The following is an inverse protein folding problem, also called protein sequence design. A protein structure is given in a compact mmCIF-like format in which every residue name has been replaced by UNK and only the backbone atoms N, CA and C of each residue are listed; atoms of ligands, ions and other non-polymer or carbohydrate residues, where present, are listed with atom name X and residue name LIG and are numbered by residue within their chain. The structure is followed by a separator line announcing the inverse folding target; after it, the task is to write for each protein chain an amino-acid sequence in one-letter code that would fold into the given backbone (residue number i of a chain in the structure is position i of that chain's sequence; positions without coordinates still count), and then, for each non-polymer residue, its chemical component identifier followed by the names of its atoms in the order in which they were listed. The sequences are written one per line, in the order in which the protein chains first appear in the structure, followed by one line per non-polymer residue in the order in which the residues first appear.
data_IF_751181427468
#
_entry.id   IF_751181427468
#
_cell.length_a   1.000
_cell.length_b   1.000
_cell.length_c   1.000
_cell.angle_alpha   90.00
_cell.angle_beta   90.00
_cell.angle_gamma   90.00
#
_symmetry.space_group_name_H-M   'P 1'
#
loop_
_entity.id
_entity.type
_entity.pdbx_description
1 polymer ?
#
# COMPACT_ATOMS: atom_id res chain seq x y z
N UNK A 1 7.45 -57.67 -51.26
CA UNK A 1 6.75 -56.89 -51.65
C UNK A 1 6.80 -55.20 -52.76
N UNK A 2 7.47 -54.96 -52.92
CA UNK A 2 7.09 -54.65 -54.44
C UNK A 2 6.62 -53.09 -54.32
N UNK A 3 7.53 -52.17 -55.10
CA UNK A 3 7.42 -51.23 -55.60
C UNK A 3 6.67 -49.70 -55.73
N UNK A 4 7.04 -48.94 -55.78
CA UNK A 4 7.10 -47.69 -56.75
C UNK A 4 6.67 -47.91 -58.25
N UNK A 5 6.17 -46.80 -58.48
CA UNK A 5 6.34 -45.97 -59.66
C UNK A 5 5.59 -44.48 -59.93
N UNK A 6 6.14 -43.74 -60.12
CA UNK A 6 5.70 -42.57 -60.48
C UNK A 6 5.16 -42.74 -62.22
N UNK A 7 4.40 -41.78 -62.68
CA UNK A 7 4.46 -40.71 -63.61
C UNK A 7 3.39 -39.13 -63.60
N UNK A 8 3.68 -38.17 -64.09
CA UNK A 8 3.41 -37.27 -64.86
C UNK A 8 2.39 -37.63 -65.90
N UNK A 9 2.07 -36.36 -66.04
CA UNK A 9 1.78 -35.62 -67.10
C UNK A 9 0.76 -34.39 -67.41
N UNK A 10 0.89 -32.61 -67.65
CA UNK A 10 0.32 -32.18 -68.43
C UNK A 10 -1.06 -31.32 -68.42
N UNK A 11 -1.13 -30.03 -68.22
CA UNK A 11 -1.33 -29.30 -68.85
C UNK A 11 -1.95 -27.79 -68.41
N UNK A 12 -1.18 -26.40 -68.47
CA UNK A 12 -1.53 -25.60 -68.69
C UNK A 12 -2.45 -24.89 -69.62
N UNK A 13 -3.56 -24.43 -69.80
CA UNK A 13 -3.31 -22.87 -69.99
C UNK A 13 -4.26 -21.53 -69.28
N UNK A 14 -3.69 -20.41 -68.62
CA UNK A 14 -4.19 -18.64 -68.85
C UNK A 14 -5.83 -18.47 -68.29
N UNK A 15 -5.63 -17.40 -67.60
CA UNK A 15 -6.66 -16.94 -67.72
C UNK A 15 -6.19 -15.78 -66.10
N UNK A 16 -6.07 -14.52 -66.78
CA UNK A 16 -6.06 -12.94 -65.69
C UNK A 16 -5.57 -13.14 -65.00
N UNK A 17 -4.41 -11.74 -64.63
CA UNK A 17 -4.16 -11.47 -62.93
C UNK A 17 -4.96 -10.22 -63.13
N UNK A 18 -6.32 -10.67 -61.85
CA UNK A 18 -7.14 -9.22 -61.80
C UNK A 18 -7.84 -9.55 -60.22
N UNK A 19 -7.37 -10.64 -59.75
CA UNK A 19 -8.04 -11.26 -57.99
C UNK A 19 -7.42 -10.19 -57.10
N UNK A 20 -6.12 -10.27 -57.18
CA UNK A 20 -5.28 -10.13 -56.22
C UNK A 20 -5.15 -8.67 -55.18
N UNK A 21 -5.48 -7.59 -56.21
CA UNK A 21 -5.28 -6.27 -56.00
C UNK A 21 -6.89 -6.31 -54.91
N UNK A 22 -7.95 -6.67 -55.29
CA UNK A 22 -9.33 -6.81 -54.08
C UNK A 22 -9.24 -7.04 -53.47
N UNK A 23 -8.70 -8.04 -53.11
CA UNK A 23 -8.27 -8.68 -51.81
C UNK A 23 -7.60 -7.66 -50.83
N UNK A 24 -6.64 -7.03 -51.10
CA UNK A 24 -5.61 -5.84 -50.44
C UNK A 24 -6.54 -4.65 -50.28
N UNK A 25 -7.73 -4.43 -51.47
CA UNK A 25 -7.99 -3.23 -50.95
C UNK A 25 -9.59 -3.26 -49.99
N UNK A 26 -10.09 -4.74 -50.10
CA UNK A 26 -10.51 -4.74 -49.00
C UNK A 26 -10.49 -5.16 -47.54
N UNK A 27 -9.04 -5.85 -47.45
CA UNK A 27 -8.37 -5.55 -46.14
C UNK A 27 -8.06 -3.87 -45.70
N UNK A 28 -8.14 -2.70 -46.45
CA UNK A 28 -8.07 -1.52 -46.04
C UNK A 28 -9.10 -0.80 -45.82
N UNK A 29 -10.50 -1.52 -46.25
CA UNK A 29 -11.70 -0.41 -45.86
C UNK A 29 -12.44 -0.69 -44.00
N UNK A 30 -12.74 -0.11 -43.63
CA UNK A 30 -12.71 -0.08 -42.19
C UNK A 30 -14.51 -0.97 -42.09
N UNK A 31 -14.23 -1.67 -41.57
CA UNK A 31 -15.57 -2.73 -41.42
C UNK A 31 -15.88 -3.80 -41.95
N UNK A 32 -14.92 -4.53 -43.20
CA UNK A 32 -15.05 -5.21 -43.91
C UNK A 32 -14.32 -6.40 -43.32
N UNK A 33 -13.91 -6.60 -42.66
CA UNK A 33 -13.39 -7.83 -41.96
C UNK A 33 -14.92 -8.73 -41.19
N UNK A 34 -15.34 -8.61 -40.96
CA UNK A 34 -16.79 -9.34 -40.17
C UNK A 34 -17.59 -10.09 -41.77
N UNK A 35 -17.50 -9.66 -42.80
CA UNK A 35 -18.00 -10.69 -43.82
C UNK A 35 -16.70 -12.38 -44.52
N UNK A 36 -15.75 -11.80 -44.00
CA UNK A 36 -14.79 -13.12 -44.19
C UNK A 36 -14.40 -14.16 -43.01
N UNK A 37 -15.31 -13.56 -41.96
CA UNK A 37 -15.00 -14.53 -40.50
C UNK A 37 -13.68 -14.43 -39.97
N UNK A 38 -12.52 -13.51 -40.20
CA UNK A 38 -11.56 -13.45 -39.70
C UNK A 38 -11.71 -12.22 -38.47
N UNK A 39 -10.79 -12.52 -36.98
CA UNK A 39 -11.24 -11.67 -36.25
C UNK A 39 -11.30 -9.97 -36.71
N UNK A 40 -11.56 -8.94 -36.22
CA UNK A 40 -11.09 -7.24 -36.49
C UNK A 40 -9.55 -7.73 -36.13
N UNK A 41 -8.35 -7.35 -37.01
CA UNK A 41 -7.19 -7.22 -36.54
C UNK A 41 -6.85 -6.00 -36.01
N UNK A 42 -7.69 -5.69 -34.57
CA UNK A 42 -7.12 -4.71 -33.57
C UNK A 42 -5.78 -4.86 -33.25
N UNK A 43 -5.03 -4.13 -33.90
CA UNK A 43 -3.67 -3.88 -33.28
C UNK A 43 -3.98 -4.19 -31.97
N UNK A 44 -3.11 -5.33 -30.63
CA UNK A 44 -3.37 -5.28 -29.84
C UNK A 44 -3.14 -3.62 -29.31
N UNK A 45 -3.96 -3.32 -28.53
CA UNK A 45 -4.49 -1.91 -27.85
C UNK A 45 -3.04 -1.97 -27.20
N UNK A 46 -2.06 -0.68 -27.53
CA UNK A 46 -0.48 -0.64 -26.92
C UNK A 46 -0.92 -0.88 -24.95
N UNK A 47 -0.54 -1.50 -24.63
CA UNK A 47 -1.08 -1.72 -23.38
C UNK A 47 0.12 -0.52 -22.86
N UNK A 48 -1.24 0.96 -22.28
CA UNK A 48 -0.73 2.17 -21.66
C UNK A 48 -0.45 1.85 -20.13
N UNK A 49 0.23 2.52 -19.54
CA UNK A 49 1.04 2.70 -18.14
C UNK A 49 0.83 3.60 -17.65
N UNK A 50 -0.14 3.75 -16.52
CA UNK A 50 0.04 5.26 -15.89
C UNK A 50 0.91 5.38 -14.68
N UNK A 51 1.55 6.33 -14.55
CA UNK A 51 2.43 6.68 -13.97
C UNK A 51 1.93 8.34 -13.17
N UNK A 52 1.89 7.99 -11.78
CA UNK A 52 1.56 9.55 -10.50
C UNK A 52 3.13 10.18 -10.59
N UNK A 53 3.33 11.62 -11.03
CA UNK A 53 4.06 12.46 -10.58
C UNK A 53 3.76 13.56 -9.72
N UNK A 54 4.53 13.44 -8.64
CA UNK A 54 4.87 13.97 -7.24
C UNK A 54 5.91 15.73 -8.23
N UNK A 55 5.24 16.56 -8.90
CA UNK A 55 6.16 18.15 -9.47
C UNK A 55 5.88 19.11 -8.65
N UNK A 56 6.96 19.39 -8.01
CA UNK A 56 6.75 20.58 -7.13
C UNK A 56 6.84 22.12 -8.50
N UNK A 57 6.73 23.29 -7.64
CA UNK A 57 6.76 24.36 -8.21
C UNK A 57 8.06 25.09 -7.85
N UNK A 58 8.87 25.61 -8.66
CA UNK A 58 9.89 25.89 -8.32
C UNK A 58 9.25 27.11 -7.17
N UNK A 59 10.31 27.14 -6.13
CA UNK A 59 9.84 28.49 -5.05
C UNK A 59 9.88 29.55 -5.91
N UNK A 60 8.77 30.59 -5.02
CA UNK A 60 9.43 32.31 -5.28
C UNK A 60 10.49 32.76 -4.79
N UNK A 61 10.84 34.03 -5.90
CA UNK A 61 12.43 34.02 -5.64
C UNK A 61 12.50 34.86 -4.27
N UNK A 62 11.65 34.82 -3.21
CA UNK A 62 11.85 35.23 -1.87
C UNK A 62 11.96 34.72 -0.84
N UNK A 63 12.39 32.90 -1.31
CA UNK A 63 12.99 32.07 -0.95
C UNK A 63 11.89 30.80 -0.84
N UNK A 64 11.98 29.88 0.24
CA UNK A 64 10.65 28.93 0.65
C UNK A 64 9.88 29.31 1.40
N UNK A 65 8.66 28.63 0.80
CA UNK A 65 7.20 29.11 1.32
C UNK A 65 7.04 28.36 2.80
N UNK A 66 6.43 29.14 4.20
CA UNK A 66 6.65 28.16 5.14
C UNK A 66 4.99 28.61 5.24
N UNK A 67 4.75 27.28 5.78
CA UNK A 67 3.14 26.57 5.92
C UNK A 67 2.21 28.10 7.07
N UNK A 68 1.30 28.61 6.53
CA UNK A 68 0.38 29.01 7.79
C UNK A 68 -0.43 28.70 8.78
N UNK A 69 -0.53 28.90 9.81
CA UNK A 69 -1.11 28.53 11.08
C UNK A 69 -2.33 27.08 10.47
N UNK A 70 -3.28 27.46 9.67
CA UNK A 70 -4.64 27.30 8.87
C UNK A 70 -4.19 26.13 7.73
N UNK A 71 -3.17 26.22 7.21
CA UNK A 71 -2.66 25.31 6.59
C UNK A 71 -2.13 23.94 7.33
N UNK A 72 -1.44 24.39 8.31
CA UNK A 72 -0.84 23.30 9.50
C UNK A 72 -2.23 22.45 10.00
N UNK A 73 -3.62 23.71 10.64
CA UNK A 73 -4.51 22.66 10.97
C UNK A 73 -6.06 21.99 9.89
N UNK A 74 -5.36 22.54 9.27
CA UNK A 74 -6.67 22.54 8.42
C UNK A 74 -6.86 21.52 6.59
N UNK A 75 -6.06 21.97 6.16
CA UNK A 75 -6.07 21.96 4.34
C UNK A 75 -4.84 21.24 3.82
N UNK A 76 -3.75 21.27 3.95
CA UNK A 76 -2.19 20.30 3.74
C UNK A 76 -2.45 18.88 4.65
N UNK A 77 -1.76 18.32 3.78
CA UNK A 77 -1.03 17.07 3.79
C UNK A 77 0.01 16.48 4.03
N UNK A 78 0.64 15.94 5.02
CA UNK A 78 2.26 16.10 5.18
C UNK A 78 2.31 15.31 4.46
N UNK A 79 3.76 15.39 3.85
CA UNK A 79 4.30 14.24 2.86
C UNK A 79 4.77 12.96 3.46
N UNK A 80 4.98 12.69 4.87
CA UNK A 80 4.61 11.87 5.82
C UNK A 80 3.13 11.14 5.90
N UNK A 81 2.48 11.75 5.41
CA UNK A 81 0.99 11.08 5.33
C UNK A 81 0.37 10.61 4.64
N UNK A 82 1.19 10.52 3.31
CA UNK A 82 0.98 10.63 1.73
C UNK A 82 -0.32 9.42 1.46
N UNK A 83 0.61 8.01 1.96
CA UNK A 83 0.36 6.76 2.19
C UNK A 83 -1.32 6.79 2.71
N UNK A 84 -1.33 6.89 3.91
CA UNK A 84 -2.39 7.37 4.69
C UNK A 84 -3.40 7.93 4.28
N UNK A 85 -3.20 8.99 3.98
CA UNK A 85 -4.05 9.92 3.12
C UNK A 85 -4.63 9.54 1.60
N UNK A 86 -3.96 9.04 0.52
CA UNK A 86 -4.32 7.99 -0.29
C UNK A 86 -5.21 6.95 -0.33
N UNK A 87 -5.27 6.24 1.07
CA UNK A 87 -5.96 5.35 1.29
C UNK A 87 -7.23 6.23 2.31
N UNK A 88 -6.84 6.69 3.05
CA UNK A 88 -8.57 7.14 3.32
C UNK A 88 -9.30 8.37 2.67
N UNK A 89 -8.64 8.39 1.35
CA UNK A 89 -9.63 9.20 0.09
C UNK A 89 -9.28 10.74 0.86
N UNK A 90 -8.40 11.20 1.60
CA UNK A 90 -8.17 12.78 1.77
C UNK A 90 -7.53 13.08 0.04
N UNK A 91 -8.69 13.64 -0.11
CA UNK A 91 -8.64 14.90 -1.17
C UNK A 91 -7.58 15.82 -1.10
N UNK A 92 -6.31 15.95 -1.15
CA UNK A 92 -5.06 17.56 -0.94
C UNK A 92 -5.76 18.20 -1.81
N UNK A 93 -5.25 19.81 -1.60
CA UNK A 93 -5.23 20.42 -2.38
C UNK A 93 -3.70 20.53 -3.72
N UNK A 94 -3.28 21.15 -3.71
CA UNK A 94 -2.24 21.33 -4.64
C UNK A 94 -0.85 21.39 -3.85
N UNK A 95 -0.95 21.34 -2.46
CA UNK A 95 -0.13 21.75 -1.56
C UNK A 95 0.15 20.45 -0.29
N UNK A 96 1.65 20.15 0.27
CA UNK A 96 1.65 18.80 1.31
C UNK A 96 2.76 20.65 2.13
N UNK A 97 2.36 19.98 3.59
CA UNK A 97 3.16 20.04 4.42
C UNK A 97 4.91 18.99 4.64
N UNK A 98 6.19 19.36 3.63
CA UNK A 98 7.42 19.45 4.35
C UNK A 98 7.98 19.32 5.77
N UNK A 99 7.81 18.30 6.69
CA UNK A 99 8.09 18.53 8.48
C UNK A 99 9.71 18.08 8.16
N UNK A 100 10.40 17.71 7.18
CA UNK A 100 11.96 17.54 7.31
C UNK A 100 13.04 18.23 8.12
N UNK A 101 13.87 18.21 8.94
CA UNK A 101 14.73 18.82 9.53
C UNK A 101 15.43 20.11 8.68
N UNK A 102 15.36 19.68 7.51
CA UNK A 102 15.91 20.89 6.45
C UNK A 102 14.87 21.82 6.34
N UNK A 103 13.54 21.11 6.03
CA UNK A 103 12.30 22.58 6.28
C UNK A 103 12.16 22.93 7.36
N UNK A 104 12.15 22.14 8.34
CA UNK A 104 11.85 22.98 9.80
C UNK A 104 12.84 24.03 9.86
N UNK A 105 14.13 23.97 9.80
CA UNK A 105 14.95 24.53 10.09
C UNK A 105 14.54 26.04 8.77
N UNK A 106 14.80 25.78 8.06
CA UNK A 106 14.19 27.11 7.14
C UNK A 106 13.37 27.62 7.13
N UNK A 107 11.79 27.00 7.96
CA UNK A 107 10.94 27.79 8.11
C UNK A 107 10.66 27.99 9.75
N UNK A 108 12.00 28.09 10.68
CA UNK A 108 12.05 28.30 11.87
C UNK A 108 11.84 29.77 12.29
N UNK A 109 11.77 30.39 11.58
CA UNK A 109 11.37 32.10 11.81
C UNK A 109 9.97 32.96 12.47
N UNK A 110 9.66 33.01 13.59
CA UNK A 110 8.31 33.74 13.52
C UNK A 110 7.99 34.95 12.62
N UNK A 111 6.84 34.61 11.78
CA UNK A 111 5.70 34.09 12.63
C UNK A 111 5.39 32.04 12.10
N UNK A 112 6.54 31.89 11.15
CA UNK A 112 6.07 30.67 10.45
C UNK A 112 7.51 29.75 11.09
N UNK A 113 6.86 29.06 12.44
CA UNK A 113 7.83 28.20 12.89
C UNK A 113 7.25 26.72 12.78
N UNK A 114 7.00 26.63 11.61
CA UNK A 114 6.36 25.46 11.29
C UNK A 114 6.90 24.64 9.71
N UNK A 115 6.46 23.43 9.50
CA UNK A 115 6.61 23.06 8.27
C UNK A 115 6.79 23.78 7.00
N UNK A 116 7.60 23.64 5.93
CA UNK A 116 7.75 24.21 4.74
C UNK A 116 6.53 24.11 3.94
N UNK A 117 5.72 24.79 3.55
CA UNK A 117 4.74 24.25 2.53
C UNK A 117 5.47 24.41 0.58
N UNK A 118 5.35 23.00 0.71
CA UNK A 118 5.76 22.80 -0.75
C UNK A 118 4.28 22.53 -1.55
N UNK A 119 4.27 23.39 -2.72
CA UNK A 119 3.27 23.68 -4.01
C UNK A 119 3.79 22.62 -5.28
N UNK A 120 2.72 21.48 -5.76
CA UNK A 120 2.41 20.66 -6.52
C UNK A 120 1.64 21.51 -7.76
N UNK A 121 1.97 21.21 -9.17
CA UNK A 121 1.17 21.06 -10.17
C UNK A 121 0.08 20.46 -10.61
N UNK A 122 0.45 19.14 -9.59
CA UNK A 122 -0.90 18.31 -9.53
C UNK A 122 -1.54 18.03 -7.98
N UNK A 123 -2.38 17.63 -7.70
CA UNK A 123 -3.34 17.61 -6.17
C UNK A 123 -2.31 16.62 -5.68
N UNK A 124 -1.66 16.76 -4.42
CA UNK A 124 -1.04 16.00 -3.70
C UNK A 124 -2.03 15.03 -2.92
N UNK A 125 -1.93 14.05 -2.31
CA UNK A 125 -0.52 13.11 -2.54
C UNK A 125 -1.20 12.01 -3.89
N UNK A 126 -2.31 12.59 -4.80
CA UNK A 126 -2.32 12.00 -6.27
C UNK A 126 -1.60 12.22 -6.96
N UNK A 127 -0.84 13.18 -7.21
CA UNK A 127 0.31 13.47 -8.18
C UNK A 127 -0.79 14.07 -9.23
N UNK A 128 0.09 14.20 -10.23
CA UNK A 128 -0.29 14.89 -11.64
C UNK A 128 -0.03 13.01 -12.72
N UNK A 129 -1.21 12.54 -13.10
CA UNK A 129 -0.83 11.40 -13.79
C UNK A 129 -0.74 11.71 -14.80
N UNK A 130 0.10 10.71 -15.78
CA UNK A 130 0.77 10.77 -17.05
C UNK A 130 0.75 9.23 -17.60
N UNK A 131 0.70 9.04 -18.80
CA UNK A 131 0.95 7.93 -19.72
C UNK A 131 2.28 7.82 -20.50
N UNK A 132 2.36 6.18 -20.00
CA UNK A 132 3.81 6.30 -20.61
C UNK A 132 3.60 4.60 -21.33
N UNK A 133 4.66 4.41 -22.58
CA UNK A 133 4.34 3.37 -22.80
C UNK A 133 5.36 2.12 -22.22
N UNK A 134 5.03 1.07 -22.06
CA UNK A 134 5.75 0.16 -21.28
C UNK A 134 6.82 -0.50 -20.99
N UNK A 135 6.89 -0.50 -22.76
CA UNK A 135 8.21 -1.05 -23.52
C UNK A 135 8.93 0.03 -23.46
N UNK A 136 8.93 1.33 -22.80
CA UNK A 136 9.97 2.65 -22.43
C UNK A 136 10.44 2.95 -21.44
N UNK A 137 9.01 2.67 -20.23
CA UNK A 137 9.36 2.94 -18.97
C UNK A 137 9.90 1.58 -18.60
N UNK A 138 11.09 2.17 -18.00
CA UNK A 138 11.73 1.47 -17.24
C UNK A 138 12.12 2.33 -15.66
N UNK A 139 11.68 3.45 -15.37
CA UNK A 139 11.85 4.71 -14.56
C UNK A 139 10.80 5.64 -14.29
N UNK A 140 9.95 5.38 -14.09
CA UNK A 140 8.70 6.03 -13.22
C UNK A 140 9.51 7.85 -13.10
N UNK A 141 10.14 7.80 -11.94
CA UNK A 141 11.03 9.03 -12.02
C UNK A 141 11.66 9.92 -13.54
N UNK A 142 12.22 9.09 -14.28
CA UNK A 142 12.84 9.69 -15.33
C UNK A 142 11.55 10.05 -15.97
N UNK A 143 10.48 9.40 -16.40
CA UNK A 143 9.25 10.26 -16.90
C UNK A 143 8.63 11.16 -15.96
N UNK A 144 8.64 11.36 -14.19
CA UNK A 144 8.38 12.91 -13.85
C UNK A 144 9.04 13.54 -14.56
N UNK A 145 10.29 13.27 -14.61
CA UNK A 145 11.00 14.76 -14.81
C UNK A 145 11.18 15.03 -15.95
N UNK A 146 11.16 13.59 -16.95
CA UNK A 146 10.10 14.27 -18.66
C UNK A 146 9.42 15.56 -18.35
N UNK A 147 7.80 15.03 -17.59
CA UNK A 147 6.49 15.69 -17.39
C UNK A 147 6.88 16.84 -16.84
N UNK A 148 7.61 16.91 -15.61
CA UNK A 148 8.32 18.11 -15.33
C UNK A 148 8.75 19.11 -16.49
N UNK A 149 9.83 18.65 -16.90
CA UNK A 149 10.03 19.79 -18.43
C UNK A 149 9.21 20.20 -19.21
N UNK A 150 8.39 19.11 -18.98
CA UNK A 150 6.84 19.75 -20.25
C UNK A 150 6.12 21.06 -19.53
N UNK A 151 6.05 21.29 -18.31
CA UNK A 151 5.34 21.98 -17.38
C UNK A 151 6.36 23.10 -16.91
N UNK A 152 7.48 22.97 -16.74
CA UNK A 152 8.40 23.89 -16.43
C UNK A 152 9.69 24.08 -17.23
N UNK A 153 10.28 25.43 -17.62
CA UNK A 153 11.33 25.20 -18.81
C UNK A 153 12.65 24.85 -18.10
N UNK A 154 12.61 24.86 -16.72
CA UNK A 154 13.79 24.70 -16.10
C UNK A 154 14.48 22.75 -15.62
N UNK A 155 15.47 22.58 -16.26
CA UNK A 155 15.72 21.12 -16.81
C UNK A 155 16.43 20.48 -15.37
N UNK A 156 17.13 21.58 -14.68
CA UNK A 156 17.72 21.62 -13.41
C UNK A 156 17.23 21.10 -12.17
N UNK A 157 16.04 22.23 -12.17
CA UNK A 157 15.17 22.19 -10.98
C UNK A 157 14.30 20.57 -11.03
N UNK A 158 13.79 20.71 -12.31
CA UNK A 158 12.94 19.01 -12.74
C UNK A 158 13.67 18.07 -12.40
N UNK A 159 15.10 17.77 -12.94
CA UNK A 159 15.62 16.58 -12.08
C UNK A 159 16.22 16.47 -10.41
N UNK A 160 15.92 17.74 -10.08
CA UNK A 160 16.32 17.33 -8.72
C UNK A 160 15.06 17.41 -7.80
N UNK A 161 13.79 17.70 -8.34
CA UNK A 161 12.70 17.85 -7.77
C UNK A 161 11.48 16.99 -8.02
N UNK A 162 11.16 16.43 -8.92
CA UNK A 162 10.04 15.76 -9.81
C UNK A 162 10.61 14.15 -9.70
N UNK A 163 9.29 13.30 -9.05
CA UNK A 163 9.90 12.11 -8.70
C UNK A 163 8.64 11.70 -8.95
N UNK A 164 8.45 10.16 -9.35
CA UNK A 164 7.32 9.05 -8.58
C UNK A 164 6.44 9.81 -7.83
N UNK A 165 5.21 9.62 -7.68
CA UNK A 165 4.49 9.67 -6.44
C UNK A 165 4.88 8.81 -5.35
N UNK A 166 4.38 8.93 -4.04
CA UNK A 166 4.23 7.79 -3.06
C UNK A 166 3.64 6.95 -3.44
N UNK A 167 3.80 5.33 -3.41
CA UNK A 167 3.73 4.08 -3.74
C UNK A 167 3.83 3.76 -5.34
N UNK A 168 4.28 4.50 -6.15
CA UNK A 168 4.32 4.34 -7.58
C UNK A 168 5.62 3.39 -7.81
N UNK A 169 5.59 2.60 -8.73
CA UNK A 169 6.52 1.30 -9.02
C UNK A 169 7.23 1.87 -10.25
N UNK A 170 8.40 1.40 -10.29
CA UNK A 170 9.61 1.76 -11.19
C UNK A 170 8.87 1.96 -12.70
N UNK A 171 7.95 1.11 -12.94
CA UNK A 171 7.59 0.73 -14.17
C UNK A 171 6.03 1.27 -14.11
N UNK A 172 5.69 2.15 -13.36
CA UNK A 172 3.91 2.59 -13.51
C UNK A 172 3.21 1.37 -13.14
N UNK A 173 1.86 2.05 -13.41
CA UNK A 173 0.93 0.92 -13.28
C UNK A 173 0.03 0.61 -14.89
N UNK A 174 -0.04 -0.77 -14.77
CA UNK A 174 -0.72 -1.07 -15.99
C UNK A 174 -1.99 -1.28 -16.29
N UNK A 175 -2.26 -0.87 -17.24
CA UNK A 175 -4.13 -0.42 -17.68
C UNK A 175 -4.71 0.68 -17.22
N UNK A 176 -3.54 1.87 -16.45
CA UNK A 176 -4.31 3.45 -16.05
C UNK A 176 -4.40 3.99 -16.94
N UNK A 177 -4.05 3.90 -18.19
CA UNK A 177 -4.73 4.35 -19.32
C UNK A 177 -5.43 3.97 -20.62
N UNK A 178 -6.07 4.79 -21.71
CA UNK A 178 -6.63 4.10 -22.59
C UNK A 178 -5.52 3.78 -23.38
N UNK A 179 -5.99 3.61 -25.00
CA UNK A 179 -5.20 2.69 -26.21
C UNK A 179 -4.68 4.13 -26.93
N UNK A 180 -4.96 5.57 -26.83
CA UNK A 180 -5.09 6.65 -27.05
C UNK A 180 -4.13 7.70 -26.13
N UNK A 181 -3.65 6.85 -25.13
CA UNK A 181 -2.35 7.61 -24.17
C UNK A 181 -3.28 8.71 -23.02
N UNK A 182 -4.46 8.44 -22.69
CA UNK A 182 -5.59 9.51 -21.98
C UNK A 182 -5.61 8.62 -20.32
N UNK A 183 -5.27 8.83 -19.55
CA UNK A 183 -5.43 8.47 -18.19
C UNK A 183 -7.18 8.10 -17.76
N UNK A 184 -6.87 6.63 -17.23
CA UNK A 184 -8.19 6.63 -16.85
C UNK A 184 -8.84 7.26 -15.14
N UNK A 185 -10.01 8.55 -15.46
CA UNK A 185 -10.00 8.67 -14.56
C UNK A 185 -10.76 7.56 -13.16
N UNK A 186 -10.38 8.46 -12.31
CA UNK A 186 -10.59 7.12 -10.92
C UNK A 186 -10.01 6.07 -10.97
N UNK A 187 -8.74 5.67 -11.69
CA UNK A 187 -7.66 4.48 -11.73
C UNK A 187 -6.53 5.17 -10.80
N UNK A 188 -6.59 4.69 -9.50
CA UNK A 188 -5.45 5.17 -8.68
C UNK A 188 -5.04 3.28 -7.56
N UNK A 189 -4.46 2.88 -7.82
CA UNK A 189 -4.32 1.10 -7.16
C UNK A 189 -3.62 1.85 -5.78
N UNK A 190 -3.05 2.60 -5.46
CA UNK A 190 -2.35 2.80 -4.16
C UNK A 190 -3.27 3.34 -3.16
N UNK A 191 -4.25 3.26 -3.37
CA UNK A 191 -5.80 3.58 -2.39
C UNK A 191 -5.71 2.46 -1.74
N UNK A 192 -5.12 0.92 -2.15
CA UNK A 192 -5.70 0.04 -1.45
C UNK A 192 -4.54 -0.31 -0.56
N UNK A 193 -4.94 -1.16 0.64
CA UNK A 193 -3.53 -1.08 1.85
C UNK A 193 -3.22 -2.31 0.80
N UNK A 194 -1.95 -2.60 1.34
CA UNK A 194 -0.58 -4.03 1.21
C UNK A 194 -1.40 -5.05 2.25
N UNK A 195 -2.03 -6.22 1.26
CA UNK A 195 -1.91 -7.28 2.19
C UNK A 195 -0.43 -7.85 3.21
N UNK A 196 -0.24 -8.18 4.13
CA UNK A 196 0.38 -8.40 4.68
C UNK A 196 1.36 -9.84 4.45
N UNK A 197 2.92 -9.77 3.64
CA UNK A 197 3.06 -10.88 3.54
C UNK A 197 3.87 -11.44 4.74
N UNK A 198 3.85 -12.79 5.10
CA UNK A 198 4.05 -12.93 6.35
C UNK A 198 5.90 -14.01 6.24
N UNK A 199 6.75 -13.28 7.17
CA UNK A 199 7.93 -13.97 7.33
C UNK A 199 7.65 -15.33 7.73
N UNK A 200 7.26 -16.32 6.95
CA UNK A 200 7.27 -17.89 7.38
C UNK A 200 7.85 -18.88 6.68
N UNK A 201 8.56 -19.70 7.84
CA UNK A 201 9.07 -20.88 7.14
C UNK A 201 8.30 -22.03 7.03
N UNK A 202 8.45 -23.01 5.99
CA UNK A 202 7.26 -24.29 6.63
C UNK A 202 7.94 -25.26 7.07
N UNK A 203 9.35 -24.84 6.95
CA UNK A 203 10.14 -26.19 7.88
C UNK A 203 10.25 -25.60 9.64
N UNK A 204 10.17 -24.36 10.04
CA UNK A 204 9.97 -23.88 11.55
C UNK A 204 8.64 -22.72 11.02
N UNK A 205 7.34 -23.46 11.25
CA UNK A 205 5.92 -22.55 11.24
C UNK A 205 5.78 -21.88 12.50
N UNK A 206 6.25 -21.80 13.31
CA UNK A 206 6.09 -21.05 14.39
C UNK A 206 4.58 -21.15 15.43
N UNK A 207 4.25 -22.59 14.90
CA UNK A 207 2.67 -22.77 15.19
C UNK A 207 1.42 -22.29 14.55
N UNK A 208 1.98 -21.42 13.37
CA UNK A 208 1.07 -21.09 12.56
C UNK A 208 1.21 -21.33 11.02
N UNK A 209 0.06 -21.10 10.52
CA UNK A 209 -0.17 -21.15 8.94
C UNK A 209 -0.63 -19.87 8.26
N UNK A 210 0.41 -19.02 7.28
CA UNK A 210 -0.75 -18.21 6.71
C UNK A 210 -1.43 -18.79 5.30
N UNK A 211 -2.22 -18.41 5.17
CA UNK A 211 -3.57 -18.54 3.79
C UNK A 211 -3.43 -17.00 3.25
N UNK A 212 -2.56 -16.68 2.33
CA UNK A 212 -2.22 -15.52 1.95
C UNK A 212 -1.90 -14.15 2.90
N UNK A 213 -2.77 -13.23 3.28
CA UNK A 213 -2.65 -12.31 4.47
C UNK A 213 -3.20 -12.78 5.44
N UNK A 214 -3.56 -13.88 5.45
CA UNK A 214 -4.40 -14.20 6.69
C UNK A 214 -3.76 -15.40 7.94
N UNK A 215 -3.44 -15.45 8.86
CA UNK A 215 -2.66 -16.19 9.93
C UNK A 215 -3.59 -17.01 10.87
N UNK A 216 -3.40 -18.18 10.67
CA UNK A 216 -4.25 -18.96 11.41
C UNK A 216 -3.24 -20.03 12.39
N UNK A 217 -3.26 -19.90 13.97
CA UNK A 217 -2.57 -20.96 14.77
C UNK A 217 -3.02 -22.31 14.13
N UNK A 218 -2.53 -23.17 13.92
CA UNK A 218 -2.62 -24.49 13.61
C UNK A 218 -2.18 -25.63 14.30
N UNK A 219 -0.86 -25.32 15.54
CA UNK A 219 -0.27 -25.71 16.22
C UNK A 219 -1.34 -26.14 17.70
N UNK A 220 -1.64 -27.40 17.93
CA UNK A 220 -2.45 -27.56 19.39
C UNK A 220 -2.52 -26.02 20.34
N UNK A 221 -2.92 -25.86 21.50
CA UNK A 221 -3.05 -24.91 22.51
C UNK A 221 -1.74 -25.70 23.44
N UNK A 222 -0.70 -25.10 23.65
CA UNK A 222 0.08 -25.74 24.85
C UNK A 222 -0.14 -25.46 26.12
N UNK A 223 0.02 -26.65 26.97
CA UNK A 223 -0.35 -26.94 28.41
C UNK A 223 0.29 -25.75 28.92
N UNK A 224 -0.29 -24.96 30.26
CA UNK A 224 -1.57 -25.81 31.09
C UNK A 224 -2.63 -25.42 29.95
N UNK A 225 -3.58 -25.86 30.03
CA UNK A 225 -4.63 -25.53 29.37
C UNK A 225 -5.33 -24.65 30.13
N UNK A 226 -5.68 -24.27 31.06
CA UNK A 226 -6.58 -22.79 32.23
C UNK A 226 -5.72 -21.66 31.68
N UNK A 227 -4.30 -21.77 30.99
CA UNK A 227 -3.78 -20.57 31.25
C UNK A 227 -2.57 -20.83 30.16
N UNK A 228 -3.28 -20.98 28.78
CA UNK A 228 -2.09 -21.42 27.83
C UNK A 228 -0.97 -20.08 27.79
N UNK A 229 0.13 -20.16 26.93
CA UNK A 229 1.47 -19.41 27.02
C UNK A 229 0.79 -19.16 25.43
N UNK A 230 1.17 -18.01 25.21
CA UNK A 230 1.54 -17.41 23.62
C UNK A 230 2.49 -17.22 23.10
N UNK A 231 2.71 -18.42 22.29
CA UNK A 231 3.86 -19.19 21.83
C UNK A 231 3.48 -19.69 20.76
N UNK A 232 2.88 -18.87 19.66
CA UNK A 232 2.91 -19.01 18.36
C UNK A 232 2.73 -17.44 17.26
N UNK A 233 2.59 -17.68 16.40
CA UNK A 233 2.59 -16.05 15.93
C UNK A 233 4.21 -16.12 14.47
N UNK A 234 3.62 -14.82 13.92
CA UNK A 234 4.21 -14.42 12.67
C UNK A 234 4.60 -13.33 12.27
N UNK A 235 5.54 -12.55 12.31
CA UNK A 235 5.91 -11.20 12.13
C UNK A 235 6.39 -10.69 10.37
N UNK A 236 5.77 -9.70 9.95
CA UNK A 236 5.71 -9.50 8.36
C UNK A 236 7.10 -9.19 7.92
N UNK A 237 7.17 -9.67 6.82
CA UNK A 237 8.11 -9.15 6.02
C UNK A 237 8.47 -7.60 5.19
N UNK A 238 7.14 -7.20 5.14
CA UNK A 238 7.24 -5.54 5.23
C UNK A 238 7.76 -4.45 6.27
N UNK A 239 8.22 -3.89 6.18
CA UNK A 239 8.78 -2.90 7.07
C UNK A 239 8.46 -1.61 6.72
N UNK A 240 7.89 -0.69 7.51
CA UNK A 240 7.29 0.49 7.66
C UNK A 240 9.02 1.35 8.28
N UNK A 241 9.84 2.06 7.35
CA UNK A 241 10.95 2.54 7.25
C UNK A 241 10.51 4.41 7.82
N UNK A 242 9.41 4.53 7.49
CA UNK A 242 9.07 5.81 8.05
C UNK A 242 8.11 6.40 7.54
N UNK A 243 7.35 8.14 8.11
CA UNK A 243 5.78 8.32 7.58
C UNK A 243 4.67 7.37 8.33
N UNK A 244 3.53 8.17 8.31
CA UNK A 244 2.60 7.79 8.90
C UNK A 244 1.80 6.41 8.10
N UNK A 245 1.53 5.65 8.91
CA UNK A 245 1.31 3.83 8.15
C UNK A 245 0.21 3.55 9.62
N UNK A 246 -0.39 2.41 9.08
CA UNK A 246 -1.23 1.44 10.17
C UNK A 246 -1.10 0.30 9.77
N UNK A 247 -1.42 -0.65 10.52
CA UNK A 247 -1.95 -2.31 10.33
C UNK A 247 -3.38 -1.93 10.88
N UNK A 248 -4.12 -2.91 9.79
CA UNK A 248 -5.38 -3.16 10.41
C UNK A 248 -5.54 -4.67 10.23
N UNK A 249 -6.59 -5.01 11.03
CA UNK A 249 -6.91 -6.37 11.16
C UNK A 249 -8.17 -6.72 11.79
N UNK A 250 -9.00 -8.19 11.44
CA UNK A 250 -10.04 -8.60 12.00
C UNK A 250 -9.79 -9.95 12.98
N UNK A 251 -10.23 -10.45 13.63
CA UNK A 251 -10.00 -11.69 14.52
C UNK A 251 -11.43 -12.45 13.95
N UNK A 252 -11.19 -13.88 13.82
CA UNK A 252 -11.90 -14.99 14.09
C UNK A 252 -11.56 -16.41 14.40
N UNK A 253 -12.21 -17.57 14.98
CA UNK A 253 -11.91 -18.53 14.97
C UNK A 253 -12.22 -20.21 14.14
N UNK A 254 -11.96 -20.87 14.14
CA UNK A 254 -12.24 -22.14 13.56
C UNK A 254 -14.11 -22.17 14.83
N UNK A 255 -14.90 -22.86 14.69
CA UNK A 255 -16.05 -22.95 15.28
C UNK A 255 -16.99 -22.03 16.21
N UNK A 256 -16.97 -20.62 15.99
CA UNK A 256 -17.46 -19.13 16.45
C UNK A 256 -16.88 -19.25 17.81
N UNK A 257 -15.81 -19.52 18.18
CA UNK A 257 -15.23 -19.95 19.70
C UNK A 257 -14.40 -18.18 20.17
N UNK A 258 -14.56 -17.40 21.01
CA UNK A 258 -13.73 -16.42 21.70
C UNK A 258 -12.10 -16.95 22.12
N UNK A 259 -11.49 -16.75 20.93
CA UNK A 259 -9.90 -17.01 21.20
C UNK A 259 -9.37 -15.89 21.18
N UNK A 260 -7.85 -15.96 21.99
CA UNK A 260 -6.77 -14.78 22.19
C UNK A 260 -5.59 -14.87 20.92
N UNK A 261 -6.46 -13.03 20.63
CA UNK A 261 -5.17 -13.12 19.25
C UNK A 261 -4.43 -11.81 20.20
N UNK A 262 -3.03 -11.56 19.76
CA UNK A 262 -2.41 -10.16 19.88
C UNK A 262 -2.11 -9.95 18.41
N UNK A 263 -2.42 -8.69 17.96
CA UNK A 263 -1.51 -8.27 16.62
C UNK A 263 -1.66 -6.85 16.82
N UNK A 264 -0.14 -5.95 16.26
CA UNK A 264 0.12 -4.96 15.99
C UNK A 264 1.34 -4.47 15.27
N UNK A 265 2.11 -3.72 16.32
CA UNK A 265 3.45 -3.23 15.63
C UNK A 265 4.61 -3.79 16.30
N UNK A 266 5.61 -4.16 15.91
CA UNK A 266 7.09 -4.71 16.69
C UNK A 266 8.02 -3.68 16.34
N UNK A 267 8.91 -2.64 16.69
CA UNK A 267 10.18 -1.95 16.51
C UNK A 267 11.10 -3.14 15.84
N UNK A 268 11.96 -3.23 14.74
CA UNK A 268 12.75 -4.43 14.38
C UNK A 268 14.14 -4.14 14.65
N UNK A 269 14.85 -4.60 15.22
CA UNK A 269 15.71 -4.45 16.42
C UNK A 269 17.30 -3.85 14.90
N UNK A 270 17.92 -2.51 15.62
CA UNK A 270 18.93 -2.03 14.24
C UNK A 270 20.02 -3.05 13.68
N UNK A 271 20.01 -4.29 14.45
CA UNK A 271 21.23 -5.46 13.61
C UNK A 271 20.23 -6.47 13.24
N UNK A 272 19.11 -6.48 12.73
CA UNK A 272 18.38 -7.37 12.20
C UNK A 272 18.42 -7.72 10.82
N UNK A 273 18.84 -8.19 9.87
CA UNK A 273 19.08 -8.54 8.63
C UNK A 273 17.94 -8.24 8.27
N UNK A 274 17.34 -8.09 6.58
CA UNK A 274 16.54 -7.62 5.54
C UNK A 274 16.47 -8.58 5.00
N UNK A 275 15.20 -9.82 5.35
CA UNK A 275 14.06 -9.68 6.32
C UNK A 275 14.24 -9.83 7.42
N UNK A 276 14.06 -9.37 8.36
CA UNK A 276 14.26 -9.68 9.66
C UNK A 276 13.29 -10.76 9.70
N UNK A 277 14.33 -11.93 10.08
CA UNK A 277 13.28 -13.09 10.76
C UNK A 277 12.49 -12.80 12.34
N UNK A 278 11.66 -13.23 12.17
CA UNK A 278 10.32 -13.94 13.78
C UNK A 278 11.26 -14.79 14.20
N UNK A 279 11.67 -14.76 15.32
CA UNK A 279 12.34 -15.61 16.41
C UNK A 279 11.47 -16.19 17.99
N UNK A 280 10.43 -14.90 17.90
CA UNK A 280 9.94 -14.93 19.45
C UNK A 280 8.40 -14.65 19.36
N UNK A 281 7.56 -15.75 19.17
CA UNK A 281 6.30 -15.37 19.16
C UNK A 281 5.53 -15.05 20.01
N UNK A 282 6.31 -14.49 21.16
CA UNK A 282 5.66 -13.68 22.93
C UNK A 282 5.14 -12.72 21.96
N UNK A 283 3.85 -12.01 23.12
CA UNK A 283 3.63 -10.96 23.02
C UNK A 283 4.12 -9.77 23.45
N UNK A 284 5.38 -10.14 24.03
CA UNK A 284 6.46 -9.43 24.73
C UNK A 284 7.35 -9.22 23.51
N UNK A 285 7.53 -9.76 22.64
CA UNK A 285 7.89 -8.80 21.14
C UNK A 285 7.56 -7.89 20.68
N UNK A 286 6.29 -7.46 21.12
CA UNK A 286 5.08 -6.83 20.83
C UNK A 286 5.19 -5.93 21.06
N UNK A 287 5.49 -4.60 20.29
CA UNK A 287 6.25 -3.27 20.92
C UNK A 287 4.92 -2.42 21.21
N UNK A 288 3.71 -2.76 20.10
CA UNK A 288 2.41 -2.01 20.21
C UNK A 288 1.38 -2.46 19.78
N UNK A 289 0.69 -3.63 20.70
CA UNK A 289 -0.04 -4.51 20.61
C UNK A 289 -1.54 -4.07 20.52
N UNK A 290 -2.54 -4.65 20.16
CA UNK A 290 -3.83 -4.82 20.44
C UNK A 290 -4.21 -6.46 21.01
N UNK A 291 -4.63 -6.86 22.05
CA UNK A 291 -4.86 -7.55 22.52
C UNK A 291 -6.67 -8.21 22.71
N UNK A 292 -7.62 -9.11 21.37
CA UNK A 292 -8.47 -9.56 21.40
C UNK A 292 -8.38 -10.81 22.72
N UNK A 293 -8.98 -10.81 23.82
CA UNK A 293 -8.78 -12.00 24.26
C UNK A 293 -9.79 -12.68 25.20
N UNK A 294 -10.28 -13.95 25.44
CA UNK A 294 -10.42 -15.19 25.48
C UNK A 294 -12.20 -14.37 25.87
N UNK A 295 -11.93 -13.72 26.95
CA UNK A 295 -13.02 -12.87 27.63
C UNK A 295 -14.19 -12.12 26.93
N UNK A 296 -13.78 -11.73 25.68
CA UNK A 296 -14.09 -11.21 24.92
C UNK A 296 -14.06 -9.35 25.05
N UNK A 297 -13.11 -9.38 25.70
CA UNK A 297 -12.27 -7.85 25.47
C UNK A 297 -11.35 -7.36 25.07
N UNK A 298 -10.84 -6.20 24.84
CA UNK A 298 -9.79 -5.69 24.00
C UNK A 298 -9.13 -5.04 25.02
N UNK A 299 -7.87 -5.56 24.97
CA UNK A 299 -6.84 -4.55 25.61
C UNK A 299 -5.56 -4.43 24.68
N UNK A 300 -4.45 -3.18 25.37
CA UNK A 300 -3.33 -2.80 24.83
C UNK A 300 -2.51 -3.47 25.44
N UNK A 301 -1.45 -3.81 24.73
CA UNK A 301 -0.23 -4.39 25.38
C UNK A 301 0.75 -3.43 24.81
N UNK A 302 1.84 -2.86 25.50
CA UNK A 302 2.60 -1.95 24.88
C UNK A 302 4.05 -2.55 25.47
N UNK A 303 4.99 -3.24 24.87
CA UNK A 303 6.16 -3.39 25.01
C UNK A 303 6.00 -4.86 25.97
N UNK A 304 5.17 -5.65 25.97
CA UNK A 304 4.66 -6.83 26.75
C UNK A 304 4.08 -6.61 27.88
N UNK A 305 3.67 -5.20 28.61
CA UNK A 305 3.10 -4.39 29.59
C UNK A 305 1.44 -4.31 28.86
N UNK A 306 0.35 -4.80 30.14
CA UNK A 306 -0.83 -4.40 29.74
C UNK A 306 -1.28 -2.81 30.24
N UNK A 307 -1.58 -2.00 29.09
CA UNK A 307 -2.11 -0.52 29.33
C UNK A 307 -3.29 -1.11 30.33
N UNK A 308 -3.78 -0.39 31.56
CA UNK A 308 -5.06 -0.56 32.24
C UNK A 308 -5.98 0.67 31.47
N UNK A 309 -6.86 -0.27 30.63
CA UNK A 309 -8.17 0.28 30.51
C UNK A 309 -9.02 0.58 31.16
N UNK A 310 -10.22 1.86 30.59
CA UNK A 310 -10.86 2.63 31.66
C UNK A 310 -12.14 1.54 32.28
N UNK A 311 -12.29 0.84 31.74
CA UNK A 311 -13.72 -0.22 32.52
C UNK A 311 -12.99 -1.01 33.56
N UNK A 312 -14.02 -1.59 34.36
CA UNK A 312 -13.84 -2.37 35.49
C UNK A 312 -12.75 -3.43 35.62
N UNK A 313 -12.49 -4.03 34.37
CA UNK A 313 -11.85 -5.29 33.77
C UNK A 313 -10.26 -4.67 33.61
N UNK A 314 -10.26 -3.27 33.48
CA UNK A 314 -8.50 -2.93 32.52
C UNK A 314 -8.77 -3.11 31.35
N UNK A 315 -9.69 -3.07 30.82
CA UNK A 315 -10.04 -3.23 28.85
C UNK A 315 -10.33 -1.78 28.55
N UNK A 316 -10.61 -1.50 27.33
CA UNK A 316 -10.91 -1.06 26.31
C UNK A 316 -12.35 -1.24 25.76
N UNK A 317 -12.93 -2.03 26.38
CA UNK A 317 -14.57 -2.37 26.04
C UNK A 317 -14.47 -4.13 25.34
N UNK A 318 -15.59 -4.01 25.20
CA UNK A 318 -15.67 -5.50 24.59
C UNK A 318 -15.42 -5.42 23.31
N UNK A 319 -15.35 -7.12 22.43
CA UNK A 319 -15.33 -7.23 21.29
C UNK A 319 -16.06 -8.11 20.77
N UNK A 320 -16.75 -8.32 19.94
CA UNK A 320 -17.46 -9.58 19.52
C UNK A 320 -17.14 -9.80 17.66
N UNK A 321 -16.06 -10.86 17.98
CA UNK A 321 -15.27 -11.84 16.80
C UNK A 321 -16.66 -12.12 15.64
N UNK A 322 -17.48 -12.52 15.84
CA UNK A 322 -19.25 -12.82 14.81
C UNK A 322 -19.18 -11.85 14.00
N UNK A 323 -18.76 -10.21 14.82
CA UNK A 323 -19.44 -9.38 14.04
C UNK A 323 -18.07 -8.57 12.76
N UNK A 324 -18.35 -9.07 11.41
CA UNK A 324 -17.19 -9.31 10.45
C UNK A 324 -17.03 -8.21 10.16
N UNK A 325 -18.05 -6.99 10.72
CA UNK A 325 -17.50 -5.19 10.85
C UNK A 325 -16.41 -4.86 11.43
N UNK A 326 -16.06 -5.53 12.98
CA UNK A 326 -14.91 -5.18 13.82
C UNK A 326 -13.71 -5.49 13.44
N UNK A 327 -12.95 -4.58 12.75
CA UNK A 327 -12.12 -4.01 12.66
C UNK A 327 -10.92 -3.44 13.45
N UNK A 328 -9.77 -3.74 13.62
CA UNK A 328 -8.66 -2.58 14.78
C UNK A 328 -7.55 -2.01 13.81
N UNK A 329 -6.95 -1.13 14.28
CA UNK A 329 -6.06 -0.68 14.40
C UNK A 329 -4.66 -0.16 15.34
N UNK A 330 -3.70 -0.41 14.36
CA UNK A 330 -2.23 0.34 15.03
C UNK A 330 -1.94 1.28 14.14
N UNK A 331 -2.00 2.42 14.62
CA UNK A 331 -1.75 3.93 13.44
C UNK A 331 -0.67 4.18 14.06
N UNK A 332 0.66 4.74 13.24
CA UNK A 332 1.50 5.71 13.25
C UNK A 332 1.34 6.85 12.71
N UNK A 333 1.64 7.98 13.79
CA UNK A 333 1.95 9.34 12.92
C UNK A 333 3.19 9.99 13.19
N UNK A 334 4.37 10.28 12.33
CA UNK A 334 5.41 10.06 12.61
C UNK A 334 5.84 12.07 13.09
N UNK A 335 6.35 11.43 13.97
CA UNK A 335 6.90 13.21 14.72
C UNK A 335 7.84 14.05 13.79
N UNK A 336 8.39 15.18 14.14
CA UNK A 336 9.17 16.16 13.32
C UNK A 336 10.51 15.14 13.55
N UNK A 337 11.00 14.75 14.28
CA UNK A 337 12.15 14.04 13.90
C UNK A 337 12.34 13.14 12.80
N UNK A 338 11.48 13.01 12.49
CA UNK A 338 11.34 11.31 11.08
C UNK A 338 12.01 10.22 12.09
N UNK A 339 12.30 10.30 12.95
CA UNK A 339 12.81 8.81 13.43
C UNK A 339 11.55 8.06 14.63
N UNK A 340 10.75 8.78 14.99
CA UNK A 340 9.67 8.19 15.89
C UNK A 340 8.48 8.66 15.60
N UNK A 341 7.87 7.92 16.08
CA UNK A 341 5.81 8.41 15.81
C UNK A 341 5.41 8.49 17.22
N UNK A 342 3.98 8.86 17.24
CA UNK A 342 3.27 8.58 18.10
C UNK A 342 2.49 7.41 17.99
N UNK A 343 1.82 7.02 18.70
CA UNK A 343 0.81 5.07 18.23
C UNK A 343 -0.59 5.60 18.91
N UNK A 344 -1.43 5.35 17.94
CA UNK A 344 -2.91 5.44 18.28
C UNK A 344 -3.53 3.86 18.36
N UNK A 345 -4.90 3.48 19.24
CA UNK A 345 -5.45 2.20 18.93
C UNK A 345 -6.58 2.65 18.51
N UNK A 346 -7.54 2.01 17.52
CA UNK A 346 -8.52 2.52 16.95
C UNK A 346 -9.36 1.17 16.76
N UNK A 347 -10.68 1.32 16.74
CA UNK A 347 -11.97 0.19 15.99
C UNK A 347 -12.42 0.89 15.11
N UNK A 348 -12.91 -0.01 13.97
CA UNK A 348 -13.42 0.69 13.07
C UNK A 348 -15.02 0.38 13.40
N UNK A 349 -15.98 1.32 13.04
CA UNK A 349 -17.32 0.70 13.31
C UNK A 349 -17.89 0.64 12.25
N UNK A 350 -17.64 1.02 11.42
CA UNK A 350 -18.81 0.82 9.82
C UNK A 350 -17.36 0.01 8.48
N UNK A 351 -17.81 -0.13 7.51
CA UNK A 351 -17.37 -0.42 6.25
C UNK A 351 -16.48 0.50 6.12
N UNK A 352 -15.09 -0.04 6.14
CA UNK A 352 -14.09 1.07 5.50
C UNK A 352 -13.73 0.72 4.20
N UNK A 353 -13.98 1.44 3.13
CA UNK A 353 -13.97 1.57 1.39
C UNK A 353 -12.61 2.67 1.12
N UNK A 354 -11.66 1.60 0.67
CA UNK A 354 -10.46 2.17 0.39
C UNK A 354 -10.57 3.63 -0.58
N UNK A 355 -9.84 4.57 -0.41
CA UNK A 355 -10.19 5.73 -0.44
C UNK A 355 -11.35 6.30 -0.40
N UNK A 356 -11.79 6.16 0.46
CA UNK A 356 -12.53 7.35 1.19
C UNK A 356 -12.37 7.19 3.15
N UNK A 357 -12.81 7.99 3.81
CA UNK A 357 -12.62 7.91 5.39
C UNK A 357 -13.27 7.35 6.10
N UNK A 358 -12.87 6.79 6.63
CA UNK A 358 -12.78 4.85 7.64
C UNK A 358 -14.14 5.71 9.25
N UNK A 359 -15.15 5.48 9.31
CA UNK A 359 -15.30 5.58 10.75
C UNK A 359 -14.52 5.13 11.98
N UNK A 360 -14.07 5.55 12.86
CA UNK A 360 -12.75 5.16 13.50
C UNK A 360 -13.08 5.60 14.68
N UNK A 361 -13.45 4.60 16.14
CA UNK A 361 -13.32 5.33 17.32
C UNK A 361 -11.89 5.07 17.97
N UNK A 362 -11.04 6.26 18.27
CA UNK A 362 -9.70 5.72 18.53
C UNK A 362 -10.10 5.59 20.66
N UNK A 363 -9.86 4.22 21.01
CA UNK A 363 -10.11 4.10 22.34
C UNK A 363 -8.56 4.26 23.20
N UNK A 364 -7.54 4.87 22.78
CA UNK A 364 -6.16 4.90 23.51
C UNK A 364 -5.31 5.25 22.49
N UNK A 365 -4.85 5.99 23.12
CA UNK A 365 -3.22 7.20 22.44
C UNK A 365 -1.83 6.54 23.04
N UNK A 366 -1.21 5.73 22.46
CA UNK A 366 0.65 5.55 23.41
C UNK A 366 1.22 6.74 24.45
N UNK A 367 1.88 6.92 25.46
CA UNK A 367 2.42 7.52 25.85
C UNK A 367 4.12 7.68 25.81
N UNK A 368 3.75 6.49 25.01
CA UNK A 368 5.83 5.84 24.45
C UNK A 368 5.13 6.26 22.98
N UNK A 369 6.23 6.84 22.30
CA UNK A 369 6.74 7.27 21.18
C UNK A 369 7.46 6.07 20.61
N UNK A 370 6.80 5.40 19.56
CA UNK A 370 7.39 3.85 18.39
C UNK A 370 9.04 4.57 17.71
N UNK A 371 9.64 3.88 17.68
CA UNK A 371 11.15 4.07 16.77
C UNK A 371 10.77 3.31 15.41
N UNK A 372 11.25 3.81 13.77
CA UNK A 372 11.09 3.46 12.97
C UNK A 372 12.77 2.44 12.77
N UNK A 373 12.93 1.47 12.25
CA UNK A 373 11.80 0.65 11.18
C UNK A 373 11.01 0.09 12.38
N UNK A 374 9.89 -0.49 11.40
CA UNK A 374 8.74 -1.41 12.37
C UNK A 374 8.09 -2.53 11.80
N UNK A 375 7.76 -3.31 12.42
CA UNK A 375 7.06 -4.11 11.37
C UNK A 375 5.96 -4.72 11.58
N UNK A 376 4.78 -5.21 11.17
CA UNK A 376 3.53 -5.97 11.60
C UNK A 376 4.18 -7.13 12.64
N UNK A 377 3.56 -7.29 13.90
CA UNK A 377 3.59 -8.69 14.43
C UNK A 377 2.63 -9.47 15.23
N UNK A 378 2.61 -10.56 15.46
CA UNK A 378 1.41 -11.07 16.23
C UNK A 378 1.97 -12.31 17.01
N UNK A 379 0.65 -12.81 17.78
CA UNK A 379 0.74 -13.57 18.97
C UNK A 379 -0.63 -14.38 18.80
N UNK A 380 -0.40 -15.34 19.42
CA UNK A 380 -1.54 -16.37 19.25
C UNK A 380 -1.16 -17.76 20.87
N UNK A 381 -2.38 -17.98 21.26
CA UNK A 381 -2.71 -18.74 22.60
C UNK A 381 -3.29 -19.88 22.24
N UNK A 382 -4.71 -19.89 21.60
CA UNK A 382 -5.26 -20.74 21.12
C UNK A 382 -5.22 -21.61 19.85
N UNK A 383 -5.35 -22.92 19.76
CA UNK A 383 -5.20 -23.50 18.41
C UNK A 383 -6.68 -22.79 17.82
N UNK A 384 -6.55 -23.14 16.16
CA UNK A 384 -7.60 -22.53 15.34
C UNK A 384 -8.02 -20.55 15.82
N UNK A 385 -7.70 -19.87 16.59
CA UNK A 385 -7.16 -18.66 16.52
C UNK A 385 -6.76 -18.36 14.91
N UNK A 386 -7.44 -17.38 14.26
CA UNK A 386 -7.38 -16.76 13.13
C UNK A 386 -7.12 -14.99 13.38
N UNK A 387 -6.03 -14.51 12.53
CA UNK A 387 -6.08 -13.38 12.14
C UNK A 387 -6.90 -13.27 10.38
N UNK A 388 -7.49 -12.18 10.33
CA UNK A 388 -8.26 -12.24 8.96
C UNK A 388 -7.86 -11.11 8.45
N UNK A 389 -7.54 -10.80 7.02
CA UNK A 389 -7.44 -9.42 6.30
C UNK A 389 -6.20 -8.66 6.63
N UNK A 390 -5.43 -9.27 7.38
CA UNK A 390 -4.02 -8.62 8.27
C UNK A 390 -3.38 -7.32 6.52
N UNK A 391 -3.81 -6.04 6.62
CA UNK A 391 -3.23 -5.08 5.94
C UNK A 391 -2.93 -4.37 6.51
N UNK A 392 -1.10 -3.61 5.94
CA UNK A 392 -0.28 -2.44 6.16
C UNK A 392 -0.69 -1.18 4.96
N UNK A 393 -1.08 -0.17 5.76
CA UNK A 393 -0.91 1.47 4.46
C UNK A 393 0.69 1.95 5.21
N UNK A 394 1.20 2.04 4.22
CA UNK A 394 2.83 2.72 4.73
C UNK A 394 3.39 3.54 3.32
N UNK A 395 4.25 4.02 3.14
CA UNK A 395 5.21 4.47 2.30
C UNK A 395 6.59 3.54 2.03
N UNK A 396 6.03 3.19 0.78
CA UNK A 396 6.76 2.00 0.15
C UNK A 396 8.32 2.02 -0.26
N UNK A 397 9.25 1.82 -0.16
CA UNK A 397 10.61 2.20 -0.65
C UNK A 397 10.87 3.80 0.08
N UNK A 398 10.93 4.41 0.83
CA UNK A 398 10.93 5.84 0.98
C UNK A 398 12.26 6.42 0.70
#
# INVERSE_FOLDING_TARGET
MKNMLNLRILKRPVGRPGGWLWVLVLLALPRCAGLIGVEDWSPASASTTAVFCDIPKPPPPDGPQCASLDEVAFSAIRLAAAAVALNTGQLGSNIALDDSPAALAACASPPFGGAQRVEFVGSFPQGLPGCADPSTLVDANAFCVTLCNAESPDPVFCSANAHASTNVPLTGFPGGCTSQGAYISGFDPRVNPEPVVWDWDPANPNGVTPNGNDLQRTAATSPPLENPPFDAGAASKQRIERGDAYVEFSATAIGNAVLSHVAGLSEIPKNCPDPCTDVNQSPNDITFGISLNVDGRVYVIEKGVLVTGPDLNGSFGLYNEQNQHERFRVSLRQSSDAATATVTYSRLTADCIPGNPCSEDVFWTSESLANYPLRVDTSFREANAILEKVVVVRIQNP
#
